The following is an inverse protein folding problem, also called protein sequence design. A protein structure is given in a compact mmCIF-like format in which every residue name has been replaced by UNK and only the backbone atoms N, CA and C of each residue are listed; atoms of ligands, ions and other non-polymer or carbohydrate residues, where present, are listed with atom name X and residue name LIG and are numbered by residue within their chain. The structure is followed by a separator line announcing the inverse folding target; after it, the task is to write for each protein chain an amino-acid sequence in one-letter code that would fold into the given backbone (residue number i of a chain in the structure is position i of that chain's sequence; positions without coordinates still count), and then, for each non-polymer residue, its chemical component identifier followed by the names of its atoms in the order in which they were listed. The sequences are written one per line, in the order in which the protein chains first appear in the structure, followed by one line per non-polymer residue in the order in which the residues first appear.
data_IF_479801049038
#
_entry.id   IF_479801049038
#
_cell.length_a   1.000
_cell.length_b   1.000
_cell.length_c   1.000
_cell.angle_alpha   90.00
_cell.angle_beta   90.00
_cell.angle_gamma   90.00
#
_symmetry.space_group_name_H-M   'P 1'
#
loop_
_entity.id
_entity.type
_entity.pdbx_description
1 polymer ?
#
# COMPACT_ATOMS: atom_id res chain seq x y z
N UNK A 1 -8.07 26.83 24.32
CA UNK A 1 -7.60 25.37 23.68
C UNK A 1 -7.65 24.35 21.90
N UNK A 2 -6.18 23.84 21.89
CA UNK A 2 -5.67 23.81 21.29
C UNK A 2 -6.34 22.41 20.62
N UNK A 3 -7.43 21.92 19.77
CA UNK A 3 -7.67 20.85 19.63
C UNK A 3 -6.63 20.39 18.46
N UNK A 4 -6.00 19.36 19.17
CA UNK A 4 -5.17 18.38 18.70
C UNK A 4 -6.36 16.62 18.17
N UNK A 5 -5.98 16.72 16.94
CA UNK A 5 -6.93 15.89 16.31
C UNK A 5 -6.74 14.33 17.50
N UNK A 6 -7.64 13.77 18.16
CA UNK A 6 -7.47 12.07 18.56
C UNK A 6 -7.22 11.38 17.48
N UNK A 7 -6.70 11.10 16.13
CA UNK A 7 -6.75 10.38 15.45
C UNK A 7 -5.88 9.72 14.98
N UNK A 8 -5.14 8.94 16.43
CA UNK A 8 -3.78 7.76 16.13
C UNK A 8 -4.61 6.57 15.33
N UNK A 9 -3.88 6.55 13.75
CA UNK A 9 -4.85 4.64 13.43
C UNK A 9 -3.79 3.50 14.16
N UNK A 10 -4.59 3.03 14.44
CA UNK A 10 -4.30 1.44 14.98
C UNK A 10 -4.27 0.56 14.47
N UNK A 11 -3.08 -0.18 15.21
CA UNK A 11 -2.58 -1.18 14.44
C UNK A 11 -3.66 -2.13 13.52
N UNK A 12 -4.99 -2.48 14.07
CA UNK A 12 -5.89 -2.88 13.31
C UNK A 12 -6.37 -2.26 11.91
N UNK A 13 -6.69 -1.32 12.48
CA UNK A 13 -7.05 -0.62 11.32
C UNK A 13 -5.92 -0.14 10.39
N UNK A 14 -4.84 -0.05 10.40
CA UNK A 14 -3.67 0.05 9.62
C UNK A 14 -3.62 -1.14 8.87
N UNK A 15 -3.40 -2.23 9.35
CA UNK A 15 -3.55 -3.82 8.43
C UNK A 15 -4.45 -3.99 7.82
N UNK A 16 -6.08 -3.70 8.32
CA UNK A 16 -7.58 -3.81 7.54
C UNK A 16 -7.23 -2.60 6.31
N UNK A 17 -6.67 -1.96 6.03
CA UNK A 17 -6.68 -0.79 5.16
C UNK A 17 -5.48 -1.32 3.98
N UNK A 18 -4.16 -2.52 4.64
CA UNK A 18 -3.66 -2.71 3.68
C UNK A 18 -4.18 -3.89 2.29
N UNK A 19 -4.37 -3.09 1.30
CA UNK A 19 -4.92 -3.66 -0.25
C UNK A 19 -4.07 -4.28 -0.39
N UNK A 20 -2.78 -4.07 -1.18
CA UNK A 20 -1.72 -4.67 -1.42
C UNK A 20 -0.08 -3.86 -1.07
N UNK A 21 0.45 -5.36 -1.35
CA UNK A 21 2.26 -5.29 -0.80
C UNK A 21 3.04 -5.93 -2.11
N UNK A 22 3.71 -4.69 -2.37
CA UNK A 22 4.07 -4.94 -3.71
C UNK A 22 5.63 -5.67 -3.61
N UNK A 23 6.61 -5.45 -4.31
CA UNK A 23 8.00 -6.62 -4.19
C UNK A 23 9.03 -5.57 -4.02
N UNK A 24 9.00 -4.38 -3.61
CA UNK A 24 9.90 -3.38 -2.63
C UNK A 24 11.08 -2.87 -4.28
N UNK A 25 10.74 -2.88 -5.64
CA UNK A 25 11.05 -2.29 -6.64
C UNK A 25 10.49 -0.87 -7.00
N UNK A 26 12.13 0.05 -6.82
CA UNK A 26 11.92 1.63 -6.80
C UNK A 26 11.71 2.24 -8.46
N UNK A 27 11.34 0.66 -9.17
CA UNK A 27 11.59 1.33 -10.75
C UNK A 27 9.86 1.86 -11.08
N UNK A 28 8.55 1.36 -9.82
CA UNK A 28 7.66 2.15 -11.15
C UNK A 28 6.57 2.30 -9.73
N UNK A 29 6.67 3.35 -8.47
CA UNK A 29 5.39 3.18 -7.17
C UNK A 29 4.28 3.63 -7.88
N UNK A 30 4.11 4.20 -9.07
CA UNK A 30 2.45 4.55 -9.13
C UNK A 30 1.96 3.72 -10.34
N UNK A 31 2.80 2.88 -10.46
CA UNK A 31 2.01 2.05 -12.07
C UNK A 31 0.93 1.64 -11.43
N UNK A 32 0.56 0.77 -10.13
CA UNK A 32 -1.04 0.37 -10.20
C UNK A 32 -2.17 1.43 -10.06
N UNK A 33 -1.84 2.74 -9.83
CA UNK A 33 -2.28 3.86 -10.31
C UNK A 33 -2.97 3.97 -11.43
N UNK A 34 -1.71 4.27 -12.62
CA UNK A 34 -1.85 4.23 -13.78
C UNK A 34 -2.66 2.68 -14.61
N UNK A 35 -2.46 1.96 -13.86
CA UNK A 35 -3.12 0.81 -14.57
C UNK A 35 -4.48 0.94 -14.38
N UNK A 36 -4.49 1.64 -12.94
CA UNK A 36 -6.60 1.87 -12.80
C UNK A 36 -6.80 2.60 -13.50
N UNK A 37 -6.03 3.52 -13.99
CA UNK A 37 -6.68 5.08 -14.52
C UNK A 37 -7.05 4.14 -16.00
N UNK A 38 -6.21 3.76 -16.23
CA UNK A 38 -6.02 3.03 -18.05
C UNK A 38 -7.23 2.19 -18.12
N UNK A 39 -7.11 1.39 -17.07
CA UNK A 39 -8.61 0.21 -16.92
C UNK A 39 -10.42 1.00 -17.20
N UNK A 40 -10.03 2.06 -16.48
CA UNK A 40 -11.14 3.17 -16.44
C UNK A 40 -11.78 3.77 -17.65
N UNK A 41 -10.48 3.69 -18.92
CA UNK A 41 -10.51 4.39 -19.33
C UNK A 41 -11.03 3.29 -20.96
N UNK A 42 -10.40 1.41 -20.33
CA UNK A 42 -11.00 1.00 -21.66
C UNK A 42 -12.30 0.32 -21.31
N UNK A 43 -12.82 0.53 -20.39
CA UNK A 43 -13.77 0.06 -19.90
C UNK A 43 -13.89 -0.99 -18.53
N UNK A 44 -15.59 -0.93 -17.84
CA UNK A 44 -15.78 -1.41 -16.19
C UNK A 44 -15.45 -3.17 -15.95
N UNK A 45 -15.11 -3.37 -17.77
CA UNK A 45 -14.95 -4.95 -17.90
C UNK A 45 -13.82 -5.45 -18.04
N UNK A 46 -12.86 -4.18 -17.73
CA UNK A 46 -11.64 -4.26 -17.73
C UNK A 46 -10.91 -4.35 -16.36
N UNK A 47 -11.55 -3.65 -15.53
CA UNK A 47 -11.42 -3.08 -13.99
C UNK A 47 -12.16 -4.33 -13.29
N UNK A 48 -12.92 -4.73 -14.05
CA UNK A 48 -13.29 -6.07 -12.81
C UNK A 48 -12.63 -7.27 -12.99
N UNK A 49 -11.58 -7.11 -14.02
CA UNK A 49 -10.70 -8.12 -13.95
C UNK A 49 -9.91 -8.57 -12.92
N UNK A 50 -9.68 -7.71 -12.12
CA UNK A 50 -8.63 -7.43 -10.76
C UNK A 50 -8.92 -6.57 -9.72
N UNK A 51 -9.16 -7.53 -8.60
CA UNK A 51 -9.80 -7.28 -7.65
C UNK A 51 -8.70 -6.03 -6.87
N UNK A 52 -7.93 -5.53 -7.18
CA UNK A 52 -6.74 -4.42 -6.86
C UNK A 52 -7.44 -3.25 -7.88
N UNK A 53 -7.77 -3.31 -8.97
CA UNK A 53 -7.73 -1.88 -9.59
C UNK A 53 -9.44 -1.77 -9.40
N UNK A 54 -10.40 -3.03 -9.24
CA UNK A 54 -11.96 -2.44 -8.59
C UNK A 54 -11.58 -1.90 -7.27
N UNK A 55 -10.86 -1.99 -6.33
CA UNK A 55 -10.65 -1.38 -4.89
C UNK A 55 -9.86 0.07 -5.26
N UNK A 56 -8.76 0.29 -5.79
CA UNK A 56 -8.22 1.37 -6.26
C UNK A 56 -9.41 2.41 -6.98
N UNK A 57 -10.55 2.08 -7.90
CA UNK A 57 -11.55 2.83 -8.33
C UNK A 57 -12.73 3.23 -7.77
N UNK A 58 -12.66 2.14 -7.03
CA UNK A 58 -14.04 2.34 -5.67
C UNK A 58 -13.84 3.00 -4.83
N UNK A 59 -12.04 3.21 -4.36
CA UNK A 59 -12.00 4.20 -3.20
C UNK A 59 -12.43 5.83 -3.90
N UNK A 60 -11.63 5.40 -5.25
CA UNK A 60 -11.74 6.94 -5.49
C UNK A 60 -12.77 7.42 -6.35
N UNK A 61 -14.00 6.67 -6.65
CA UNK A 61 -15.21 6.88 -7.18
C UNK A 61 -16.14 7.13 -5.33
N UNK A 62 -16.20 6.63 -4.09
CA UNK A 62 -16.07 6.90 -3.02
C UNK A 62 -15.46 8.34 -2.44
N UNK A 63 -14.61 9.26 -3.12
CA UNK A 63 -14.05 10.31 -2.91
C UNK A 63 -12.66 10.35 -2.10
N UNK A 64 -12.60 8.98 -1.55
CA UNK A 64 -10.90 8.90 -1.11
C UNK A 64 -9.80 8.50 -2.32
N UNK A 65 -8.61 9.19 -1.47
CA UNK A 65 -7.69 8.82 -1.65
C UNK A 65 -6.85 7.81 -1.74
N UNK A 66 -5.51 7.47 -2.17
CA UNK A 66 -4.76 6.05 -2.08
C UNK A 66 -3.54 6.53 -1.48
N UNK A 67 -2.93 5.63 -0.40
CA UNK A 67 -1.73 6.14 0.44
C UNK A 67 -0.60 4.94 -0.38
N UNK A 68 0.35 5.30 -0.82
CA UNK A 68 1.25 4.41 -1.44
C UNK A 68 2.56 4.36 0.08
N UNK A 69 2.57 4.11 0.48
CA UNK A 69 3.84 4.09 1.19
C UNK A 69 5.17 3.07 0.78
N UNK A 70 6.45 3.27 0.50
CA UNK A 70 7.64 3.51 0.52
C UNK A 70 8.42 3.51 1.30
N UNK A 71 8.68 2.68 2.48
CA UNK A 71 9.03 2.42 3.51
C UNK A 71 10.29 1.43 3.62
N UNK A 72 10.60 0.43 3.10
CA UNK A 72 11.80 -0.57 3.27
C UNK A 72 12.02 -0.77 1.23
N UNK A 73 13.13 -0.58 0.88
CA UNK A 73 13.56 -0.81 -0.40
C UNK A 73 14.44 -2.07 0.22
N UNK A 74 13.77 -3.34 -0.22
CA UNK A 74 14.43 -4.37 -0.43
C UNK A 74 14.25 -4.63 -2.55
N UNK A 75 15.34 -5.00 -2.56
CA UNK A 75 15.60 -5.69 -3.75
C UNK A 75 15.26 -6.69 -4.62
N UNK A 76 14.80 -7.44 -3.60
CA UNK A 76 14.31 -9.09 -3.41
C UNK A 76 13.21 -9.11 -3.69
N UNK A 77 13.43 -10.27 -4.76
CA UNK A 77 11.49 -11.47 -5.56
C UNK A 77 10.63 -11.84 -4.57
N UNK A 78 9.69 -11.74 -4.61
CA UNK A 78 8.24 -11.65 -4.25
C UNK A 78 8.83 -13.27 -3.25
N UNK A 79 8.51 -14.05 -2.28
CA UNK A 79 8.18 -15.15 -1.59
C UNK A 79 9.54 -15.91 -1.61
N UNK A 80 10.51 -15.30 -1.36
CA UNK A 80 12.19 -15.66 -1.04
C UNK A 80 12.49 -14.86 0.04
N UNK A 81 12.99 -15.89 0.51
CA UNK A 81 14.02 -15.46 1.60
C UNK A 81 15.49 -16.01 1.37
N UNK A 82 16.46 -15.14 2.18
CA UNK A 82 18.11 -15.27 1.53
C UNK A 82 18.94 -15.17 2.88
N UNK A 83 19.73 -15.64 3.28
CA UNK A 83 20.69 -15.60 3.76
C UNK A 83 20.33 -16.65 4.91
N UNK A 84 20.65 -16.14 6.40
CA UNK A 84 19.87 -16.77 7.35
C UNK A 84 18.45 -16.67 7.59
N UNK A 85 17.74 -16.21 7.25
CA UNK A 85 15.99 -16.08 6.61
C UNK A 85 15.51 -17.34 6.02
N UNK A 86 16.79 -17.90 5.39
CA UNK A 86 15.89 -19.07 4.91
C UNK A 86 15.86 -19.99 5.37
N UNK A 87 16.67 -20.39 6.52
CA UNK A 87 15.94 -21.62 7.43
C UNK A 87 15.10 -20.88 8.68
N UNK A 88 14.65 -19.96 8.41
CA UNK A 88 13.47 -19.31 9.55
C UNK A 88 12.30 -20.35 9.33
N UNK A 89 12.18 -20.54 10.15
CA UNK A 89 10.25 -21.10 10.49
C UNK A 89 9.17 -20.36 10.59
N UNK A 90 8.19 -20.45 9.57
CA UNK A 90 7.05 -19.67 9.69
C UNK A 90 6.66 -18.97 10.59
N UNK A 91 6.80 -19.44 11.60
CA UNK A 91 6.86 -18.34 13.42
C UNK A 91 7.45 -17.30 13.20
N UNK A 92 8.87 -17.39 12.63
CA UNK A 92 10.05 -16.35 12.69
C UNK A 92 9.67 -15.62 11.77
N UNK A 93 9.39 -16.29 10.60
CA UNK A 93 9.06 -15.05 9.72
C UNK A 93 7.94 -14.19 9.48
N UNK A 94 6.62 -14.64 10.82
CA UNK A 94 5.50 -14.46 10.64
C UNK A 94 5.51 -12.77 11.89
N UNK A 95 6.78 -13.14 12.96
CA UNK A 95 6.88 -12.44 13.87
C UNK A 95 7.90 -10.90 13.70
N UNK A 96 8.98 -11.47 12.32
CA UNK A 96 9.46 -10.18 11.62
C UNK A 96 8.54 -9.64 10.83
N UNK A 97 7.25 -10.15 10.04
CA UNK A 97 6.29 -9.56 8.73
C UNK A 97 5.77 -8.59 10.02
N UNK A 98 5.06 -8.80 11.62
CA UNK A 98 4.30 -8.39 12.37
C UNK A 98 4.87 -7.13 12.69
N UNK A 99 6.74 -7.16 12.57
CA UNK A 99 7.39 -6.22 13.45
C UNK A 99 7.89 -4.82 12.44
N UNK A 100 7.61 -5.81 11.29
CA UNK A 100 7.92 -4.52 9.96
C UNK A 100 6.10 -3.70 10.24
N UNK A 101 5.32 -4.21 10.13
CA UNK A 101 3.89 -3.73 9.57
C UNK A 101 4.07 -2.90 10.88
N UNK A 102 4.79 -2.83 12.37
CA UNK A 102 4.87 -2.13 13.26
C UNK A 102 5.57 -0.83 13.24
N UNK A 103 6.55 -1.15 12.45
CA UNK A 103 7.55 0.04 12.03
C UNK A 103 7.06 0.85 11.11
N UNK A 104 5.90 0.25 9.50
CA UNK A 104 5.49 1.09 8.99
C UNK A 104 4.40 2.03 9.80
N UNK A 105 3.44 1.62 10.40
CA UNK A 105 2.95 2.19 11.49
C UNK A 105 3.19 3.12 12.10
N UNK A 106 4.37 2.97 12.27
CA UNK A 106 5.39 4.01 13.58
C UNK A 106 5.58 5.20 12.43
N UNK A 107 6.48 5.29 11.02
CA UNK A 107 6.50 5.83 9.58
C UNK A 107 5.14 6.60 9.65
N UNK A 108 4.21 6.04 9.66
CA UNK A 108 2.60 6.82 8.99
C UNK A 108 2.50 7.30 10.07
N UNK A 109 2.77 7.69 11.50
CA UNK A 109 2.25 8.38 12.64
C UNK A 109 2.84 9.94 12.64
N UNK A 110 3.95 9.40 12.10
CA UNK A 110 5.15 10.46 11.82
C UNK A 110 5.40 11.31 11.21
N UNK A 111 5.82 10.80 10.06
CA UNK A 111 5.56 11.09 8.50
C UNK A 111 3.83 11.27 8.03
N UNK A 112 2.91 11.56 8.41
CA UNK A 112 1.82 11.39 7.77
C UNK A 112 1.47 10.49 6.44
N UNK A 113 0.69 10.88 5.62
CA UNK A 113 0.50 10.73 4.20
C UNK A 113 0.12 11.07 3.31
N UNK A 114 0.31 11.40 2.14
CA UNK A 114 -0.19 12.22 0.64
C UNK A 114 -1.30 10.89 0.59
N UNK A 115 -2.68 11.64 0.16
CA UNK A 115 -3.39 10.53 -0.19
C UNK A 115 -3.05 11.27 -2.30
N UNK A 116 -3.45 10.05 -2.87
CA UNK A 116 -3.10 10.29 -4.75
C UNK A 116 -4.73 9.90 -4.94
N UNK A 117 -5.17 11.01 -5.98
CA UNK A 117 -6.89 10.76 -6.11
C UNK A 117 -6.37 10.52 -7.74
N UNK A 118 -7.52 10.11 -8.22
CA UNK A 118 -7.07 10.35 -9.50
C UNK A 118 -6.92 11.27 -10.36
N UNK A 119 -7.35 12.10 -10.34
CA UNK A 119 -7.01 13.46 -11.23
C UNK A 119 -5.26 13.64 -11.05
N UNK A 120 -4.46 13.08 -9.93
CA UNK A 120 -3.25 13.40 -9.52
C UNK A 120 -2.15 12.74 -10.49
N UNK A 121 -3.26 11.34 -11.05
CA UNK A 121 -2.34 10.42 -11.80
C UNK A 121 -2.69 10.99 -13.30
N UNK A 122 -3.98 11.51 -13.34
CA UNK A 122 -4.31 11.87 -14.81
C UNK A 122 -3.68 13.34 -15.35
N UNK A 123 -3.32 13.87 -14.69
CA UNK A 123 -2.24 15.47 -14.35
C UNK A 123 -1.16 15.72 -14.40
N UNK A 124 -0.29 13.48 -14.66
CA UNK A 124 1.24 13.38 -14.75
C UNK A 124 1.86 13.35 -15.81
#
# INVERSE_FOLDING_TARGET
MIDIPSGDCTMRQFVDSIFYIGKGKRSRPLQHLVDAVRAKDFGESVVMKSKKLQRIVGLWAEGHGIVSLHVFQNTIPRGDYYGITKSWTMKEKTIYGSYLLSKVLAVFHVEGCREIYENDIRGS
#
